data_IF_577606404137
#
_entry.id   IF_577606404137
#
_cell.length_a   1.000
_cell.length_b   1.000
_cell.length_c   1.000
_cell.angle_alpha   90.00
_cell.angle_beta   90.00
_cell.angle_gamma   90.00
#
_symmetry.space_group_name_H-M   'P 1'
#
loop_
_entity.id
_entity.type
_entity.pdbx_description
1 polymer ?
#
# COMPACT_ATOMS: atom_id res chain seq x y z
N UNK A 1 21.35 0.45 30.22
CA UNK A 1 20.41 0.37 28.93
C UNK A 1 20.39 -0.69 27.56
N UNK A 2 20.46 -1.62 27.69
CA UNK A 2 20.05 -2.63 26.99
C UNK A 2 19.65 -2.76 25.54
N UNK A 3 20.36 -1.91 24.20
CA UNK A 3 19.36 -2.00 23.03
C UNK A 3 19.18 -3.48 22.88
N UNK A 4 18.12 -4.27 22.26
CA UNK A 4 18.17 -5.07 21.66
C UNK A 4 18.21 -4.76 20.56
N UNK A 5 19.12 -5.04 19.77
CA UNK A 5 19.29 -5.10 18.46
C UNK A 5 17.94 -5.92 17.52
N UNK A 6 16.65 -6.13 17.28
CA UNK A 6 15.61 -6.53 16.20
C UNK A 6 16.71 -7.24 14.86
N UNK A 7 17.13 -8.12 15.30
CA UNK A 7 17.50 -9.19 13.77
C UNK A 7 16.31 -9.27 12.90
N UNK A 8 16.12 -8.52 12.30
CA UNK A 8 15.20 -8.42 11.19
C UNK A 8 15.91 -9.87 9.94
N UNK A 9 15.38 -10.41 9.78
CA UNK A 9 15.94 -11.22 8.28
C UNK A 9 16.19 -10.46 7.42
N UNK A 10 16.87 -10.96 6.60
CA UNK A 10 17.14 -10.12 5.01
C UNK A 10 16.21 -10.38 4.61
N UNK A 11 14.99 -9.86 4.30
CA UNK A 11 14.18 -9.91 3.07
C UNK A 11 14.57 -9.69 1.48
N UNK A 12 14.60 -11.00 1.48
CA UNK A 12 15.30 -10.92 -0.43
C UNK A 12 13.96 -10.68 -1.22
N UNK A 13 13.74 -9.13 -1.17
CA UNK A 13 12.80 -8.46 -1.92
C UNK A 13 13.31 -8.32 -3.55
N UNK A 14 13.08 -9.08 -4.48
CA UNK A 14 13.44 -8.95 -5.80
C UNK A 14 13.01 -8.00 -6.36
N UNK A 15 13.90 -6.86 -6.14
CA UNK A 15 13.34 -5.14 -6.75
C UNK A 15 12.62 -5.26 -8.24
N UNK A 16 13.17 -6.10 -9.31
CA UNK A 16 13.62 -6.19 -10.56
C UNK A 16 11.97 -6.79 -10.76
N UNK A 17 11.72 -7.98 -9.74
CA UNK A 17 10.58 -9.17 -10.33
C UNK A 17 9.26 -8.94 -9.67
N UNK A 18 9.44 -8.23 -8.32
CA UNK A 18 8.43 -7.85 -7.17
C UNK A 18 8.24 -9.26 -6.81
N UNK A 19 7.20 -9.22 -6.37
CA UNK A 19 6.35 -10.88 -5.66
C UNK A 19 5.45 -11.35 -6.74
N UNK A 20 6.67 -13.20 -7.45
CA UNK A 20 5.38 -13.89 -8.16
C UNK A 20 4.76 -14.63 -7.53
N UNK A 21 4.06 -14.84 -6.12
CA UNK A 21 3.24 -15.29 -5.01
C UNK A 21 2.11 -15.31 -5.59
N UNK A 22 1.59 -16.16 -6.09
CA UNK A 22 -0.25 -16.45 -5.99
C UNK A 22 -0.57 -16.65 -4.59
N UNK A 23 -1.64 -15.08 -4.47
CA UNK A 23 -1.67 -14.93 -2.91
C UNK A 23 -3.07 -15.80 -2.89
N UNK A 24 -3.48 -17.12 -2.02
CA UNK A 24 -4.14 -17.63 -1.47
C UNK A 24 -4.76 -17.44 -0.20
N UNK A 25 -3.99 -16.49 0.84
CA UNK A 25 -4.58 -16.26 1.96
C UNK A 25 -5.10 -15.51 2.36
N UNK A 26 -5.76 -15.77 3.39
CA UNK A 26 -7.07 -14.85 4.21
C UNK A 26 -6.68 -13.51 4.50
N UNK A 27 -5.50 -12.98 3.57
CA UNK A 27 -5.10 -11.39 4.22
C UNK A 27 -3.50 -11.13 3.81
N UNK A 28 -3.14 -10.49 2.87
CA UNK A 28 -3.38 -9.63 2.16
C UNK A 28 -4.04 -10.60 0.96
N UNK A 29 -4.33 -9.86 -0.10
CA UNK A 29 -4.70 -10.58 -1.55
C UNK A 29 -4.67 -10.18 -1.84
N UNK A 30 -4.87 -10.37 -4.01
CA UNK A 30 -4.20 -10.04 -4.88
C UNK A 30 -5.51 -8.75 -5.06
N UNK A 31 -4.43 -7.75 -5.60
CA UNK A 31 -4.94 -6.31 -5.67
C UNK A 31 -4.57 -6.38 -7.49
N UNK A 32 -5.90 -5.66 -8.28
CA UNK A 32 -5.43 -5.70 -9.70
C UNK A 32 -4.34 -4.51 -9.65
N UNK A 33 -3.43 -4.67 -11.06
CA UNK A 33 -2.26 -3.74 -11.81
C UNK A 33 -2.93 -2.30 -11.73
N UNK A 34 -4.04 -1.92 -12.32
CA UNK A 34 -4.19 -0.47 -12.02
C UNK A 34 -4.61 0.17 -10.64
N UNK A 35 -5.19 -0.53 -9.39
CA UNK A 35 -4.79 -0.39 -8.07
C UNK A 35 -3.37 -0.07 -7.31
N UNK A 36 -2.50 -1.57 -8.05
CA UNK A 36 -1.04 -1.18 -7.61
C UNK A 36 -0.17 0.05 -8.52
N UNK A 37 -0.76 0.17 -10.01
CA UNK A 37 0.15 1.34 -10.88
C UNK A 37 -0.66 2.71 -9.73
N UNK A 38 -1.43 3.23 -9.08
CA UNK A 38 -1.82 3.84 -8.18
C UNK A 38 -1.36 4.31 -7.08
N UNK A 39 -1.29 3.45 -6.49
CA UNK A 39 0.00 3.16 -5.18
C UNK A 39 1.45 3.34 -5.29
N UNK A 40 2.08 3.45 -6.71
CA UNK A 40 2.82 3.71 -6.95
C UNK A 40 2.99 5.46 -7.62
N UNK A 41 2.20 6.33 -7.53
CA UNK A 41 2.29 7.76 -7.56
C UNK A 41 3.24 8.13 -6.50
N UNK A 42 3.95 9.20 -6.37
CA UNK A 42 4.26 10.19 -5.34
C UNK A 42 3.34 10.62 -4.81
N UNK A 43 3.39 10.32 -3.54
CA UNK A 43 2.88 11.37 -1.98
C UNK A 43 2.71 12.69 -2.40
N UNK A 44 1.39 12.99 -2.25
CA UNK A 44 1.40 14.38 -2.01
C UNK A 44 1.10 14.86 -0.65
N UNK A 45 0.79 15.82 -0.22
CA UNK A 45 0.57 16.53 1.58
C UNK A 45 -1.20 15.99 1.97
N UNK A 46 -1.02 15.53 3.00
CA UNK A 46 -2.55 15.18 3.32
C UNK A 46 -3.66 16.60 3.56
N UNK A 47 -2.25 17.96 3.47
CA UNK A 47 -3.02 19.12 3.36
C UNK A 47 -3.85 20.00 2.17
N UNK A 48 -3.02 19.17 0.53
CA UNK A 48 -3.26 19.00 -0.17
C UNK A 48 -4.88 19.31 -0.64
N UNK A 49 -4.82 20.56 -1.59
CA UNK A 49 -6.54 20.36 -1.93
C UNK A 49 -6.86 19.10 -2.66
N UNK A 50 -5.83 18.75 -3.78
CA UNK A 50 -5.86 17.44 -4.90
C UNK A 50 -6.17 15.97 -3.81
N UNK A 51 -5.43 15.60 -2.50
CA UNK A 51 -5.79 14.96 -1.54
C UNK A 51 -6.96 15.11 -1.09
N UNK A 52 -7.54 16.28 -0.37
CA UNK A 52 -8.99 16.49 -0.01
C UNK A 52 -10.16 16.19 -0.80
N UNK A 53 -9.88 16.23 -1.94
CA UNK A 53 -10.89 15.82 -3.20
C UNK A 53 -11.05 14.93 -3.47
N UNK A 54 -9.52 13.55 -3.43
CA UNK A 54 -9.77 12.44 -3.32
C UNK A 54 -10.33 12.07 -2.40
N UNK A 55 -10.20 12.12 -1.19
CA UNK A 55 -10.45 12.00 0.21
C UNK A 55 -12.21 11.79 0.18
N UNK A 56 -12.86 12.99 0.29
CA UNK A 56 -13.92 13.35 0.03
C UNK A 56 -15.30 12.53 -1.12
N UNK A 57 -14.33 12.28 -2.30
CA UNK A 57 -14.61 10.93 -3.54
C UNK A 57 -15.09 9.56 -2.54
N UNK A 58 -13.67 9.36 -1.96
CA UNK A 58 -13.60 8.06 -0.87
C UNK A 58 -14.23 7.88 0.46
N UNK A 59 -14.88 8.86 0.97
CA UNK A 59 -15.55 8.76 1.99
C UNK A 59 -17.26 8.56 0.89
N UNK A 60 -17.96 9.09 0.55
CA UNK A 60 -19.02 9.05 -0.25
C UNK A 60 -18.89 8.30 -0.93
N UNK A 61 -18.50 7.82 -1.49
CA UNK A 61 -18.26 6.25 -2.03
C UNK A 61 -18.76 5.09 -0.80
N UNK A 62 -17.95 5.24 0.05
CA UNK A 62 -17.77 3.91 1.19
C UNK A 62 -19.27 4.28 1.87
N UNK A 63 -19.93 5.55 1.68
CA UNK A 63 -21.19 5.81 2.61
C UNK A 63 -22.26 5.14 2.13
N UNK A 64 -22.41 5.07 0.36
CA UNK A 64 -23.31 4.60 -0.54
C UNK A 64 -23.31 2.88 -0.63
N UNK A 65 -21.86 2.26 0.09
CA UNK A 65 -22.37 1.00 0.08
C UNK A 65 -23.05 0.24 1.55
#
# INVERSE_FOLDING_TARGET
>A
MFLFDINMPPIHFNKERGSSLRLFTPGPVHVSERILKEMSKPNDTHRSRPYEEMHQQAVEGLQKL
#
